data_IF_100149702488
#
_entry.id   IF_100149702488
#
_cell.length_a   1.000
_cell.length_b   1.000
_cell.length_c   1.000
_cell.angle_alpha   90.00
_cell.angle_beta   90.00
_cell.angle_gamma   90.00
#
_symmetry.space_group_name_H-M   'P 1'
#
loop_
_entity.id
_entity.type
_entity.pdbx_description
1 polymer ?
#
# COMPACT_ATOMS: atom_id res chain seq x y z
N UNK A 1 4.53 4.03 -24.23
CA UNK A 1 3.14 5.26 -23.58
C UNK A 1 2.42 3.68 -22.56
N UNK A 2 2.71 3.44 -20.80
CA UNK A 2 2.23 2.66 -20.06
C UNK A 2 0.47 3.05 -20.20
N UNK A 3 -0.20 2.35 -20.59
CA UNK A 3 -1.93 3.07 -20.35
C UNK A 3 -2.40 2.68 -18.85
N UNK A 4 -1.99 4.16 -17.98
CA UNK A 4 -2.69 4.04 -16.83
C UNK A 4 -4.18 4.05 -17.14
N UNK A 5 -4.89 3.53 -15.81
CA UNK A 5 -6.45 3.32 -15.37
C UNK A 5 -6.61 4.18 -14.20
N UNK A 6 -7.49 4.69 -13.67
CA UNK A 6 -8.09 5.52 -12.53
C UNK A 6 -8.24 4.39 -11.92
N UNK A 7 -8.20 4.54 -10.54
CA UNK A 7 -7.93 3.55 -9.56
C UNK A 7 -8.95 4.18 -7.87
N UNK A 8 -10.03 3.83 -7.60
CA UNK A 8 -10.81 4.92 -6.80
C UNK A 8 -11.07 3.70 -5.87
N UNK A 9 -10.98 3.74 -4.54
CA UNK A 9 -10.71 2.64 -3.33
C UNK A 9 -11.36 3.58 -2.01
N UNK A 10 -11.95 3.34 -1.18
CA UNK A 10 -12.54 4.06 -0.38
C UNK A 10 -11.64 3.28 1.35
N UNK A 11 -11.24 4.36 1.99
CA UNK A 11 -10.14 4.15 2.97
C UNK A 11 -10.74 5.11 3.85
N UNK A 12 -10.57 4.39 5.05
CA UNK A 12 -10.78 5.16 6.33
C UNK A 12 -10.13 6.27 6.40
N UNK A 13 -11.07 7.56 6.85
CA UNK A 13 -10.35 8.95 7.18
C UNK A 13 -8.94 8.69 8.07
N UNK A 14 -8.89 8.35 9.19
CA UNK A 14 -7.63 8.09 10.23
C UNK A 14 -6.79 6.87 9.73
N UNK A 15 -6.88 6.24 8.92
CA UNK A 15 -6.33 5.29 8.39
C UNK A 15 -5.30 5.89 7.20
N UNK A 16 -5.93 7.35 6.32
CA UNK A 16 -5.52 7.49 5.06
C UNK A 16 -4.65 8.68 5.75
N UNK A 17 -4.55 9.04 6.82
CA UNK A 17 -4.19 9.90 7.40
C UNK A 17 -2.82 9.90 7.99
N UNK A 18 -2.71 8.29 8.73
CA UNK A 18 -1.71 7.61 9.15
C UNK A 18 -0.75 6.85 8.35
N UNK A 19 -1.22 6.34 6.72
CA UNK A 19 -0.54 6.36 5.58
C UNK A 19 -0.01 7.58 5.24
N UNK A 20 -0.49 8.47 4.81
CA UNK A 20 0.28 9.86 3.92
C UNK A 20 1.25 9.85 5.10
N UNK A 21 0.80 10.44 6.27
CA UNK A 21 2.17 11.00 6.81
C UNK A 21 3.72 9.41 7.19
N UNK A 22 3.21 8.63 7.50
CA UNK A 22 4.11 7.63 7.14
C UNK A 22 4.61 7.30 5.59
N UNK A 23 3.98 7.98 4.62
CA UNK A 23 5.13 7.74 2.76
C UNK A 23 5.55 9.07 2.76
N UNK A 24 4.69 10.28 3.35
CA UNK A 24 5.63 11.34 3.47
C UNK A 24 7.25 11.07 4.12
N UNK A 25 7.16 10.17 5.44
CA UNK A 25 8.48 10.35 5.58
C UNK A 25 9.48 9.45 4.86
N UNK A 26 8.94 8.89 3.91
CA UNK A 26 9.67 7.77 3.33
C UNK A 26 9.47 8.47 1.60
N UNK A 27 9.32 9.52 1.51
CA UNK A 27 9.34 10.72 0.04
C UNK A 27 8.37 9.76 -0.94
N UNK A 28 7.65 9.23 -0.39
CA UNK A 28 6.47 8.61 -1.15
C UNK A 28 5.30 9.29 -0.76
N UNK A 29 4.43 9.31 -2.17
CA UNK A 29 2.81 9.91 -2.13
C UNK A 29 1.73 8.52 -2.24
N UNK A 30 0.77 8.41 -1.57
CA UNK A 30 -0.59 7.09 -1.52
C UNK A 30 -0.11 6.49 -2.93
N UNK A 31 -0.38 7.43 -3.85
CA UNK A 31 -0.83 7.11 -4.98
C UNK A 31 0.55 5.92 -5.74
N UNK A 32 1.66 6.39 -5.37
CA UNK A 32 3.37 5.57 -5.54
C UNK A 32 3.20 4.70 -4.85
N UNK A 33 2.58 4.42 -3.35
CA UNK A 33 2.66 3.56 -2.47
C UNK A 33 2.12 2.85 -3.23
N UNK A 34 0.83 2.79 -3.62
CA UNK A 34 -0.33 1.54 -3.52
C UNK A 34 0.12 1.04 -5.11
N UNK A 35 0.41 1.37 -5.93
CA UNK A 35 1.35 1.15 -7.38
C UNK A 35 2.23 0.33 -6.76
N UNK A 36 3.29 0.46 -5.84
CA UNK A 36 4.74 -0.26 -5.71
C UNK A 36 3.90 -1.48 -4.72
N UNK A 37 2.82 -1.32 -3.80
CA UNK A 37 2.30 -2.49 -3.87
C UNK A 37 1.42 -3.31 -4.64
N UNK A 38 0.94 -3.24 -5.89
CA UNK A 38 0.24 -3.72 -6.85
C UNK A 38 1.86 -4.36 -7.51
N UNK A 39 2.82 -3.88 -7.70
CA UNK A 39 3.83 -4.19 -8.28
C UNK A 39 4.37 -5.86 -7.47
N UNK A 40 4.87 -5.24 -6.42
CA UNK A 40 4.94 -6.30 -5.18
C UNK A 40 4.05 -7.36 -5.22
N UNK A 41 2.87 -7.30 -5.41
CA UNK A 41 2.05 -8.64 -5.71
C UNK A 41 2.23 -9.41 -6.70
N UNK A 42 2.02 -8.76 -8.06
CA UNK A 42 2.22 -9.72 -9.03
C UNK A 42 3.68 -9.97 -9.04
N UNK A 43 4.81 -9.44 -8.55
CA UNK A 43 6.16 -9.91 -8.80
C UNK A 43 6.15 -11.08 -8.03
N UNK A 44 5.85 -11.26 -6.43
CA UNK A 44 5.22 -12.44 -5.87
C UNK A 44 4.19 -13.50 -6.18
N UNK A 45 3.32 -13.39 -6.89
CA UNK A 45 2.23 -14.04 -7.34
C UNK A 45 0.58 -14.03 -6.53
N UNK A 46 1.26 -12.99 -4.96
CA UNK A 46 0.13 -13.35 -4.42
C UNK A 46 0.58 -12.05 -3.65
N UNK A 47 0.09 -12.14 -2.26
CA UNK A 47 0.53 -10.60 -0.90
C UNK A 47 2.05 -10.57 -0.41
N UNK A 48 2.49 -9.51 -0.49
CA UNK A 48 3.56 -9.10 -0.61
C UNK A 48 4.33 -9.01 0.67
N UNK A 49 3.35 -9.73 1.83
CA UNK A 49 3.52 -10.04 3.38
C UNK A 49 2.45 -11.06 3.54
N UNK A 50 3.05 -11.74 4.75
CA UNK A 50 2.51 -13.28 5.27
C UNK A 50 0.95 -12.63 5.86
N UNK A 51 -0.13 -13.47 5.29
CA UNK A 51 -1.21 -13.10 5.85
C UNK A 51 -1.13 -13.81 7.10
N UNK A 52 -0.32 -13.86 8.14
CA UNK A 52 -1.13 -14.22 9.43
C UNK A 52 -1.63 -13.32 10.56
N UNK A 53 -2.37 -13.93 11.69
CA UNK A 53 -2.82 -12.99 12.59
C UNK A 53 -1.43 -12.68 13.45
N UNK A 54 -0.78 -11.35 13.66
CA UNK A 54 0.38 -11.22 14.31
C UNK A 54 0.13 -11.20 15.62
N UNK A 55 1.06 -11.77 15.57
CA UNK A 55 1.42 -11.68 17.54
C UNK A 55 2.35 -11.13 18.05
N UNK A 56 2.02 -9.85 18.00
CA UNK A 56 2.64 -8.78 18.56
C UNK A 56 3.13 -8.99 19.94
N UNK A 57 4.07 -9.50 20.30
CA UNK A 57 4.32 -9.91 22.00
C UNK A 57 3.79 -10.94 22.35
N UNK A 58 4.48 -12.07 22.81
CA UNK A 58 3.70 -12.51 24.45
C UNK A 58 3.94 -11.41 25.50
#
# INVERSE_FOLDING_TARGET
>A
MAKTAPTQTRINADLKKQATELFEELGLDISSAVNLFLHQCVLHGGLPFTVEVPRFNK
#
